data_IF_322109350565
#
_entry.id   IF_322109350565
#
_cell.length_a   1.000
_cell.length_b   1.000
_cell.length_c   1.000
_cell.angle_alpha   90.00
_cell.angle_beta   90.00
_cell.angle_gamma   90.00
#
_symmetry.space_group_name_H-M   'P 1'
#
loop_
_entity.id
_entity.type
_entity.pdbx_description
1 polymer ?
#
# COMPACT_ATOMS: atom_id res chain seq x y z
N UNK A 1 -8.03 2.43 -22.00
CA UNK A 1 -8.10 1.53 -20.44
C UNK A 1 -6.38 1.16 -20.70
N UNK A 2 -5.51 1.67 -19.43
CA UNK A 2 -4.31 0.81 -19.40
C UNK A 2 -4.71 -0.63 -18.51
N UNK A 3 -3.90 -1.50 -19.50
CA UNK A 3 -4.39 -3.03 -18.73
C UNK A 3 -3.90 -2.96 -17.43
N UNK A 4 -4.38 -3.34 -16.42
CA UNK A 4 -4.28 -3.57 -15.15
C UNK A 4 -4.16 -5.01 -15.17
N UNK A 5 -2.89 -5.66 -14.02
CA UNK A 5 -2.78 -6.89 -13.56
C UNK A 5 -3.26 -6.78 -12.18
N UNK A 6 -4.66 -8.36 -12.38
CA UNK A 6 -4.99 -8.53 -10.66
C UNK A 6 -3.80 -9.09 -9.78
N UNK A 7 -3.19 -8.60 -8.42
CA UNK A 7 -2.43 -9.37 -7.91
C UNK A 7 -3.06 -9.66 -6.59
N UNK A 8 -4.32 -9.40 -6.33
CA UNK A 8 -5.45 -9.98 -5.50
C UNK A 8 -6.95 -10.07 -6.10
N UNK A 9 -7.47 -11.02 -6.01
CA UNK A 9 -8.73 -11.46 -6.62
C UNK A 9 -9.80 -10.84 -5.90
N UNK A 10 -11.33 -10.46 -6.27
CA UNK A 10 -12.19 -9.98 -5.87
C UNK A 10 -12.19 -10.38 -4.05
N UNK A 11 -12.80 -9.36 -3.44
CA UNK A 11 -13.11 -10.33 -2.12
C UNK A 11 -12.11 -10.54 -1.05
N UNK A 12 -10.70 -9.95 -1.58
CA UNK A 12 -9.16 -10.15 -0.82
C UNK A 12 -10.03 -8.97 0.36
N UNK A 13 -9.37 -9.06 1.47
CA UNK A 13 -9.52 -7.88 2.34
C UNK A 13 -9.00 -6.62 1.82
N UNK A 14 -7.70 -6.59 1.09
CA UNK A 14 -7.54 -5.62 0.20
C UNK A 14 -7.29 -6.04 -1.31
N UNK A 15 -7.61 -5.43 -2.39
CA UNK A 15 -7.43 -5.73 -3.42
C UNK A 15 -6.97 -5.12 -4.25
N UNK A 16 -5.57 -5.58 -5.14
CA UNK A 16 -4.33 -5.23 -5.48
C UNK A 16 -4.74 -5.21 -6.75
N UNK A 17 -4.20 -4.53 -7.68
CA UNK A 17 -3.97 -3.80 -9.19
C UNK A 17 -2.78 -3.32 -9.30
N UNK A 18 -1.89 -4.11 -10.39
CA UNK A 18 -0.44 -3.26 -10.83
C UNK A 18 -0.66 -2.74 -12.61
N UNK A 19 -1.02 -1.40 -12.43
CA UNK A 19 -0.81 -1.15 -13.80
C UNK A 19 0.75 -0.59 -14.31
N UNK A 20 0.71 -0.44 -15.17
CA UNK A 20 2.41 -0.40 -16.22
C UNK A 20 2.27 1.04 -17.13
N UNK A 21 3.14 1.88 -16.97
CA UNK A 21 2.81 3.48 -17.52
C UNK A 21 4.46 3.82 -17.63
N UNK A 22 4.96 4.11 -18.58
CA UNK A 22 6.19 4.67 -19.02
C UNK A 22 5.78 6.21 -19.43
N UNK A 23 5.95 6.89 -18.18
CA UNK A 23 5.51 8.34 -18.24
C UNK A 23 5.96 8.92 -16.59
N UNK A 24 6.13 10.68 -16.79
CA UNK A 24 6.67 10.66 -15.25
C UNK A 24 5.16 11.12 -14.60
N UNK A 25 5.94 10.97 -13.12
CA UNK A 25 4.65 10.94 -11.63
C UNK A 25 3.39 11.53 -12.22
N UNK A 26 3.02 12.81 -12.53
CA UNK A 26 1.93 13.26 -12.50
C UNK A 26 0.97 12.75 -13.68
N UNK A 27 1.67 11.97 -14.86
CA UNK A 27 0.49 11.02 -15.97
C UNK A 27 0.75 9.90 -15.12
N UNK A 28 1.44 9.42 -14.45
CA UNK A 28 0.96 8.09 -13.92
C UNK A 28 0.11 8.13 -12.43
N UNK A 29 0.19 9.43 -11.66
CA UNK A 29 -1.38 9.68 -10.75
C UNK A 29 -2.10 10.24 -11.32
N UNK A 30 -2.36 10.57 -12.99
CA UNK A 30 -3.63 10.81 -13.20
C UNK A 30 -4.28 9.49 -13.80
N UNK A 31 -3.23 8.64 -14.41
CA UNK A 31 -3.45 7.36 -14.92
C UNK A 31 -4.30 6.56 -13.59
N UNK A 32 -3.77 6.93 -12.32
CA UNK A 32 -4.74 6.00 -11.19
C UNK A 32 -6.05 6.55 -10.78
N UNK A 33 -6.23 7.65 -11.23
CA UNK A 33 -7.05 8.57 -10.95
C UNK A 33 -8.43 7.85 -11.50
N UNK A 34 -7.72 7.91 -13.04
CA UNK A 34 -8.95 7.13 -14.31
C UNK A 34 -9.33 6.07 -13.68
N UNK A 35 -8.70 4.96 -13.48
CA UNK A 35 -8.85 3.29 -12.89
C UNK A 35 -9.44 4.11 -11.65
N UNK A 36 -9.21 4.23 -10.90
CA UNK A 36 -10.05 4.83 -9.87
C UNK A 36 -11.46 5.19 -9.93
N UNK A 37 -11.74 5.59 -10.39
CA UNK A 37 -12.76 6.02 -10.86
C UNK A 37 -14.09 5.32 -12.42
N UNK A 38 -12.94 4.54 -12.62
CA UNK A 38 -14.06 3.34 -13.45
C UNK A 38 -13.96 2.01 -12.95
N UNK A 39 -12.80 2.05 -11.81
CA UNK A 39 -13.40 0.68 -10.83
C UNK A 39 -14.51 0.96 -10.15
N UNK A 40 -14.28 2.23 -9.74
CA UNK A 40 -15.53 2.57 -8.65
C UNK A 40 -16.85 2.70 -9.72
N UNK A 41 -17.21 3.20 -10.51
CA UNK A 41 -18.18 3.33 -11.64
C UNK A 41 -19.10 2.01 -12.16
N UNK A 42 -17.55 1.05 -12.03
CA UNK A 42 -18.17 0.08 -12.52
C UNK A 42 -18.73 -1.10 -11.49
N UNK A 43 -18.55 -0.68 -10.63
CA UNK A 43 -19.09 -1.12 -8.82
C UNK A 43 -20.41 -1.17 -8.36
N UNK A 44 -20.26 0.61 -8.26
CA UNK A 44 -21.39 1.20 -7.42
C UNK A 44 -22.05 2.32 -9.11
N UNK A 45 -22.82 1.83 -10.12
CA UNK A 45 -23.28 2.55 -11.08
C UNK A 45 -23.58 3.69 -10.72
N UNK A 46 -24.41 3.86 -9.49
CA UNK A 46 -25.49 4.86 -9.25
C UNK A 46 -24.92 5.74 -8.14
N UNK A 47 -23.82 5.10 -8.08
CA UNK A 47 -23.05 6.28 -7.17
C UNK A 47 -22.29 7.53 -7.58
N UNK A 48 -22.31 8.55 -7.07
CA UNK A 48 -21.92 9.80 -7.00
C UNK A 48 -19.72 9.53 -6.65
N UNK A 49 -18.86 9.50 -7.14
CA UNK A 49 -17.61 9.30 -6.65
C UNK A 49 -17.44 10.20 -5.13
N UNK A 50 -17.20 9.04 -4.17
CA UNK A 50 -16.92 9.33 -3.10
C UNK A 50 -15.79 9.88 -2.96
N UNK A 51 -15.02 10.80 -3.37
CA UNK A 51 -13.40 11.02 -3.09
C UNK A 51 -13.75 12.74 -3.74
N UNK A 52 -12.32 12.93 -3.32
CA UNK A 52 -11.68 14.58 -3.80
C UNK A 52 -10.37 14.19 -4.16
N UNK A 53 -10.21 15.07 -4.85
CA UNK A 53 -8.27 15.65 -5.12
C UNK A 53 -7.59 15.59 -4.24
N UNK A 54 -6.30 15.38 -3.75
CA UNK A 54 -5.42 16.30 -3.10
C UNK A 54 -4.05 16.39 -3.30
N UNK A 55 -2.70 17.24 -3.32
CA UNK A 55 -1.94 16.92 -3.77
C UNK A 55 -1.20 15.80 -3.86
N UNK A 56 -1.70 14.85 -2.92
CA UNK A 56 -1.03 13.23 -2.51
C UNK A 56 -2.18 12.19 -3.05
N UNK A 57 -2.98 12.63 -3.99
CA UNK A 57 -3.44 11.61 -4.64
C UNK A 57 -5.42 11.64 -4.19
N UNK A 58 -6.19 10.90 -4.59
CA UNK A 58 -6.94 10.86 -4.72
C UNK A 58 -7.28 10.24 -2.89
N UNK A 59 -8.47 11.33 -2.34
CA UNK A 59 -8.88 10.77 -0.46
C UNK A 59 -10.20 10.51 -1.04
N UNK A 60 -10.45 9.14 -0.51
CA UNK A 60 -12.10 9.09 -0.03
C UNK A 60 -12.45 9.97 0.79
N UNK A 61 -13.56 10.09 0.63
CA UNK A 61 -14.97 10.83 1.62
C UNK A 61 -14.99 10.54 3.30
N UNK A 62 -15.28 11.01 4.19
CA UNK A 62 -15.69 10.42 5.40
C UNK A 62 -16.88 9.59 5.16
N UNK A 63 -16.67 8.28 5.61
CA UNK A 63 -17.72 7.67 5.66
C UNK A 63 -18.57 6.47 4.01
N UNK A 64 -17.48 6.71 3.05
CA UNK A 64 -16.94 6.15 1.74
C UNK A 64 -17.41 5.06 2.38
N UNK A 65 -18.00 4.66 0.84
CA UNK A 65 -18.14 2.76 1.31
C UNK A 65 -16.70 2.08 0.82
N UNK A 66 -16.16 2.50 -0.24
CA UNK A 66 -14.33 2.15 -0.21
C UNK A 66 -13.79 3.11 -0.21
N UNK A 67 -12.12 1.98 0.33
CA UNK A 67 -10.56 3.28 0.68
C UNK A 67 -10.04 2.20 0.07
N UNK A 68 -9.55 3.64 -0.64
CA UNK A 68 -8.26 3.69 -1.74
C UNK A 68 -6.64 3.67 -1.17
N UNK A 69 -5.85 2.92 -1.38
CA UNK A 69 -4.65 3.50 -1.46
C UNK A 69 -3.31 3.23 -2.64
N UNK A 70 -2.40 4.01 -2.96
CA UNK A 70 -1.58 3.75 -4.14
C UNK A 70 0.01 3.68 -3.55
N UNK A 71 0.82 3.35 -5.07
CA UNK A 71 2.09 3.16 -4.37
C UNK A 71 2.37 3.06 -5.86
N UNK A 72 4.01 3.88 -5.67
CA UNK A 72 4.87 4.27 -7.20
C UNK A 72 6.08 3.32 -7.37
N UNK A 73 6.59 2.96 -8.41
CA UNK A 73 8.09 2.59 -8.68
C UNK A 73 7.96 2.41 -10.11
N UNK A 74 8.74 3.24 -9.91
CA UNK A 74 9.55 3.12 -11.59
C UNK A 74 8.07 3.62 -12.69
N UNK A 75 8.05 2.70 -13.75
CA UNK A 75 6.46 3.03 -14.49
C UNK A 75 5.33 2.17 -13.85
N UNK A 76 6.00 1.72 -12.54
CA UNK A 76 4.84 0.85 -12.03
C UNK A 76 3.33 1.37 -11.40
N UNK A 77 2.47 1.65 -11.44
CA UNK A 77 1.38 2.05 -10.22
C UNK A 77 0.54 0.65 -9.35
N UNK A 78 1.01 0.41 -8.26
CA UNK A 78 0.05 -0.08 -7.47
C UNK A 78 -1.24 0.84 -6.55
N UNK A 79 -2.34 0.09 -7.21
CA UNK A 79 -3.63 0.62 -6.43
C UNK A 79 -4.24 -0.50 -6.14
N UNK A 80 -4.41 -0.09 -4.47
CA UNK A 80 -5.30 -1.08 -3.77
C UNK A 80 -6.53 -0.78 -3.34
N UNK A 81 -7.67 -1.44 -3.07
CA UNK A 81 -8.82 -1.21 -2.81
C UNK A 81 -9.40 -1.77 -1.62
N UNK A 82 -10.50 -1.12 -0.49
CA UNK A 82 -10.77 -2.16 0.45
C UNK A 82 -12.43 -2.00 0.90
N UNK A 83 -13.17 -2.39 1.32
CA UNK A 83 -14.73 -2.03 1.52
C UNK A 83 -14.74 -2.28 3.11
N UNK A 84 -13.33 -2.92 3.83
CA UNK A 84 -13.27 -3.42 4.89
C UNK A 84 -12.70 -2.37 5.94
N UNK A 85 -12.10 -1.38 5.33
CA UNK A 85 -11.54 -0.51 6.14
C UNK A 85 -10.54 -0.07 5.68
N UNK A 86 -9.54 0.91 6.22
CA UNK A 86 -8.40 1.70 5.58
C UNK A 86 -7.26 0.99 5.37
N UNK A 87 -7.05 0.52 4.00
CA UNK A 87 -6.32 0.14 3.49
C UNK A 87 -4.66 1.06 3.32
N UNK A 88 -3.52 0.35 3.67
CA UNK A 88 -2.36 0.97 3.00
C UNK A 88 -1.43 -0.18 1.68
N UNK A 89 -1.38 0.11 1.01
CA UNK A 89 -0.73 -0.73 -0.45
C UNK A 89 0.80 -0.33 -0.43
N UNK A 90 1.99 -0.88 -0.60
CA UNK A 90 3.17 -1.05 -0.98
C UNK A 90 3.51 -1.53 -2.14
N UNK A 91 4.56 -0.76 -3.35
CA UNK A 91 5.27 -1.54 -4.12
C UNK A 91 7.00 -0.96 -4.21
N UNK A 92 7.50 -1.72 -3.59
CA UNK A 92 8.85 -1.63 -3.44
C UNK A 92 9.95 -2.73 -4.50
N UNK A 93 10.68 -2.21 -4.80
CA UNK A 93 12.44 -2.67 -5.64
C UNK A 93 12.92 -3.19 -5.04
N UNK A 94 13.28 -4.72 -5.73
CA UNK A 94 14.46 -5.64 -4.87
C UNK A 94 15.53 -5.37 -5.48
N UNK A 95 15.88 -4.39 -5.82
CA UNK A 95 17.38 -3.97 -5.60
C UNK A 95 18.34 -3.17 -4.92
N UNK A 96 19.09 -4.09 -4.83
CA UNK A 96 20.39 -3.91 -3.49
C UNK A 96 21.42 -2.51 -3.83
N UNK A 97 21.26 -1.23 -2.93
CA UNK A 97 21.69 -0.48 -2.94
C UNK A 97 22.58 -0.44 -1.59
N UNK A 98 23.61 0.78 -1.40
CA UNK A 98 24.70 1.16 -0.96
C UNK A 98 23.15 2.01 0.69
N UNK A 99 23.26 1.35 1.74
CA UNK A 99 22.62 2.00 3.00
C UNK A 99 21.22 1.21 3.25
N UNK A 100 20.63 0.29 2.88
CA UNK A 100 19.89 -0.52 2.57
C UNK A 100 19.46 -0.86 4.01
N UNK A 101 20.83 -1.70 4.39
CA UNK A 101 20.31 -2.04 5.91
C UNK A 101 20.44 -1.30 6.79
N UNK A 102 20.92 -0.11 6.88
CA UNK A 102 21.55 0.97 7.22
C UNK A 102 19.81 1.55 7.59
N UNK A 103 18.95 2.29 6.73
CA UNK A 103 17.73 2.21 6.39
C UNK A 103 16.71 1.63 7.26
N UNK A 104 16.71 0.06 7.09
CA UNK A 104 15.79 -0.69 7.54
C UNK A 104 16.29 -1.26 9.19
N UNK A 105 17.44 -0.78 9.64
CA UNK A 105 17.39 -0.69 10.91
C UNK A 105 16.59 0.48 11.75
N UNK A 106 17.15 1.34 11.25
CA UNK A 106 16.72 2.91 11.22
C UNK A 106 15.24 2.57 11.91
N UNK A 107 14.42 2.19 10.50
CA UNK A 107 12.84 2.16 10.23
C UNK A 107 11.95 1.05 10.51
N UNK A 108 12.87 -0.11 9.98
CA UNK A 108 12.05 -1.58 10.32
C UNK A 108 12.19 -1.90 11.11
N UNK A 109 13.35 -1.42 12.60
CA UNK A 109 13.29 -1.85 13.88
C UNK A 109 13.71 -3.48 13.69
N UNK A 110 14.25 -4.22 15.29
CA UNK A 110 15.47 -4.75 15.42
C UNK A 110 15.05 -5.89 14.64
N UNK A 111 13.92 -6.77 14.73
CA UNK A 111 13.16 -7.95 13.59
C UNK A 111 13.28 -8.08 12.26
N UNK A 112 12.90 -6.79 11.55
CA UNK A 112 13.49 -6.73 10.05
C UNK A 112 15.14 -6.40 9.89
N UNK A 113 15.73 -5.71 10.66
CA UNK A 113 17.15 -5.72 10.54
C UNK A 113 18.00 -6.74 10.52
N UNK A 114 17.29 -7.71 11.53
CA UNK A 114 18.19 -9.58 12.00
C UNK A 114 18.01 -10.12 10.74
N UNK A 115 16.34 -10.06 10.72
CA UNK A 115 15.83 -10.96 9.33
C UNK A 115 16.99 -10.77 8.10
N UNK A 116 16.92 -9.40 7.90
CA UNK A 116 18.35 -9.12 6.51
C UNK A 116 19.49 -9.53 6.60
N UNK A 117 19.89 -8.67 7.98
CA UNK A 117 21.33 -9.49 8.12
C UNK A 117 21.15 -10.90 8.15
N UNK A 118 20.12 -12.06 8.85
CA UNK A 118 20.20 -13.40 8.30
C UNK A 118 20.47 -13.69 6.98
N UNK A 119 19.86 -12.72 6.20
CA UNK A 119 19.70 -13.24 4.32
C UNK A 119 20.97 -13.03 3.63
N UNK A 120 20.63 -14.60 2.96
CA UNK A 120 22.26 -15.04 2.24
C UNK A 120 22.40 -13.72 1.06
N UNK A 121 23.80 -13.54 0.82
CA UNK A 121 24.04 -12.21 0.07
C UNK A 121 23.09 -11.78 -1.32
N UNK A 122 22.99 -13.14 -2.02
CA UNK A 122 21.52 -12.78 -3.10
C UNK A 122 20.51 -12.97 -2.50
N UNK A 123 19.82 -12.59 -1.65
CA UNK A 123 18.45 -12.71 -1.18
C UNK A 123 18.30 -11.22 -0.70
N UNK A 124 18.99 -11.04 -0.04
CA UNK A 124 19.17 -9.55 0.84
C UNK A 124 18.28 -8.39 0.15
N UNK A 125 18.56 -7.92 -0.95
CA UNK A 125 17.53 -7.10 -2.09
C UNK A 125 16.06 -7.27 -2.10
N UNK A 126 15.48 -8.53 -1.89
CA UNK A 126 14.67 -9.32 -2.00
C UNK A 126 13.93 -9.12 -0.04
N UNK A 127 14.70 -9.32 0.74
CA UNK A 127 14.36 -9.18 1.86
C UNK A 127 14.06 -7.73 2.43
N UNK A 128 14.95 -6.63 2.02
CA UNK A 128 14.66 -5.33 2.06
C UNK A 128 13.52 -5.19 1.82
N UNK A 129 13.37 -4.81 -0.14
CA UNK A 129 12.16 -4.94 -0.47
C UNK A 129 11.04 -5.77 0.27
N UNK A 130 10.76 -6.72 0.55
CA UNK A 130 9.81 -7.17 1.12
C UNK A 130 9.44 -6.93 2.55
N UNK A 131 10.48 -6.79 3.43
CA UNK A 131 10.08 -5.60 4.41
C UNK A 131 9.84 -4.27 4.50
N UNK A 132 9.97 -3.63 3.84
CA UNK A 132 10.16 -2.05 3.64
C UNK A 132 8.76 -1.74 2.78
N UNK A 133 8.12 -2.72 1.97
CA UNK A 133 7.07 -2.81 1.37
C UNK A 133 6.26 -3.09 2.48
N UNK A 134 6.02 -3.73 3.33
CA UNK A 134 5.14 -4.22 4.60
C UNK A 134 5.21 -3.03 5.71
N UNK A 135 6.38 -2.64 5.83
CA UNK A 135 5.74 -1.50 6.47
C UNK A 135 5.53 0.10 6.42
N UNK A 136 5.92 0.22 4.78
CA UNK A 136 5.13 1.87 4.13
C UNK A 136 3.36 1.44 4.05
N UNK A 137 3.12 0.01 3.66
CA UNK A 137 1.56 -0.72 3.75
C UNK A 137 0.79 -0.64 4.76
N UNK A 138 1.74 -1.26 5.97
CA UNK A 138 1.02 -0.63 7.23
C UNK A 138 0.80 1.02 7.70
N UNK A 139 2.08 1.45 7.75
CA UNK A 139 2.03 2.96 7.66
C UNK A 139 0.87 4.03 6.84
N UNK A 140 0.81 3.38 5.52
CA UNK A 140 -0.44 4.24 4.85
C UNK A 140 -1.64 3.88 5.62
N UNK A 141 -2.01 2.33 6.01
CA UNK A 141 -3.36 2.11 6.59
C UNK A 141 -3.47 2.57 7.76
N UNK A 142 -2.47 2.92 8.95
CA UNK A 142 -2.59 3.84 9.73
C UNK A 142 -2.74 5.29 9.78
N UNK A 143 -2.21 5.44 8.38
CA UNK A 143 -2.72 7.29 8.29
C UNK A 143 -1.13 8.26 8.70
N UNK A 144 -0.23 7.43 8.73
CA UNK A 144 1.17 7.87 8.89
C UNK A 144 2.32 7.72 8.43
N UNK A 145 3.04 9.30 8.53
CA UNK A 145 4.36 9.34 7.69
C UNK A 145 5.46 8.16 7.74
N UNK A 146 6.30 8.12 7.34
CA UNK A 146 7.68 7.66 7.69
C UNK A 146 8.18 8.10 9.02
N UNK A 147 8.60 7.07 10.00
CA UNK A 147 9.10 7.60 10.92
C UNK A 147 9.71 6.81 11.64
N UNK A 148 11.06 7.08 12.26
CA UNK A 148 12.30 6.15 13.16
C UNK A 148 11.66 5.04 14.08
N UNK A 149 12.22 3.73 13.84
CA UNK A 149 11.52 2.88 14.79
C UNK A 149 11.58 3.61 16.12
N UNK A 150 10.37 3.06 16.92
CA UNK A 150 10.23 2.90 18.62
C UNK A 150 8.87 1.84 18.34
N UNK A 151 9.10 1.42 19.52
CA UNK A 151 8.15 0.24 20.37
C UNK A 151 6.88 0.94 20.18
N UNK A 152 6.47 2.71 20.75
CA UNK A 152 5.30 3.38 20.40
C UNK A 152 4.59 3.01 18.88
N UNK A 153 5.80 3.70 17.97
CA UNK A 153 5.52 3.41 16.66
C UNK A 153 4.70 2.14 16.41
N UNK A 154 5.49 1.01 16.26
CA UNK A 154 5.54 -0.47 16.29
C UNK A 154 3.81 -0.64 17.28
N UNK A 155 3.37 -0.70 18.09
CA UNK A 155 2.44 -0.87 18.79
C UNK A 155 1.09 -0.04 18.41
N UNK A 156 1.55 1.00 17.85
CA UNK A 156 0.61 1.59 16.52
C UNK A 156 0.18 0.88 15.40
N UNK A 157 1.35 0.89 14.70
CA UNK A 157 1.12 -0.19 13.02
C UNK A 157 0.80 -1.66 14.07
N UNK A 158 0.56 -1.79 14.79
CA UNK A 158 -0.18 -3.26 15.54
C UNK A 158 -1.99 -3.04 14.69
N UNK A 159 -2.20 -2.06 14.65
CA UNK A 159 -3.87 -1.91 14.55
C UNK A 159 -4.04 -2.32 12.53
N UNK A 160 -2.60 -2.25 11.94
CA UNK A 160 -2.82 -2.53 10.39
C UNK A 160 -2.12 -3.72 10.26
N UNK A 161 -3.07 -5.01 9.87
CA UNK A 161 -3.03 -6.08 9.22
C UNK A 161 -2.25 -6.53 7.95
N UNK A 162 -1.59 -6.97 8.17
CA UNK A 162 -0.61 -7.09 6.48
C UNK A 162 -1.77 -8.35 6.11
N UNK A 163 -2.14 -8.15 4.94
CA UNK A 163 -3.27 -9.30 4.28
C UNK A 163 -2.68 -9.98 2.65
N UNK A 164 -1.73 -9.13 2.54
CA UNK A 164 -1.43 -9.97 1.37
C UNK A 164 0.32 -9.52 1.34
N UNK A 165 1.23 -10.25 0.66
CA UNK A 165 2.53 -9.74 0.46
C UNK A 165 3.03 -10.62 -1.46
N UNK A 166 3.16 -10.08 -2.23
CA UNK A 166 3.13 -10.41 -3.49
C UNK A 166 4.32 -10.33 -4.03
N UNK A 167 5.37 -10.91 -4.93
CA UNK A 167 6.87 -10.77 -5.49
C UNK A 167 6.30 -10.70 -6.94
N UNK A 168 6.58 -9.82 -7.71
CA UNK A 168 6.33 -10.03 -9.42
C UNK A 168 7.39 -9.13 -9.76
N UNK A 169 7.87 -9.63 -10.71
CA UNK A 169 8.93 -8.97 -11.64
C UNK A 169 10.28 -7.99 -10.88
N UNK A 170 10.78 -8.78 -9.80
CA UNK A 170 11.80 -7.88 -9.24
C UNK A 170 10.96 -6.96 -7.79
N UNK A 171 9.75 -7.06 -7.88
CA UNK A 171 9.31 -5.95 -6.73
C UNK A 171 8.33 -6.85 -5.99
N UNK A 172 8.33 -6.53 -5.13
CA UNK A 172 7.44 -6.32 -3.88
C UNK A 172 6.29 -5.69 -3.69
N UNK A 173 4.78 -6.16 -3.81
CA UNK A 173 3.55 -5.44 -3.61
C UNK A 173 3.41 -6.17 -2.54
N UNK A 174 2.56 -5.32 -1.46
CA UNK A 174 1.95 -5.49 0.04
C UNK A 174 0.90 -4.77 0.16
N UNK A 175 -0.01 -5.18 0.74
CA UNK A 175 -1.25 -4.66 1.40
C UNK A 175 -1.36 -5.07 2.80
N UNK A 176 -2.34 -4.20 3.62
CA UNK A 176 -2.21 -3.88 4.73
C UNK A 176 -3.42 -2.97 5.11
N UNK A 177 -4.36 -3.97 6.10
CA UNK A 177 -5.87 -2.93 6.48
C UNK A 177 -6.08 -2.88 7.73
N UNK A 178 -6.32 -1.63 8.24
CA UNK A 178 -6.76 -1.05 9.34
C UNK A 178 -8.00 -1.54 9.61
N UNK A 179 -8.60 -2.41 10.46
CA UNK A 179 -9.87 -2.01 10.56
C UNK A 179 -10.77 -0.78 10.74
N UNK A 180 -11.85 -0.80 10.46
CA UNK A 180 -12.68 0.17 10.55
C UNK A 180 -13.25 -0.14 12.25
N UNK A 181 -12.90 0.76 13.01
CA UNK A 181 -13.51 -0.05 14.63
C UNK A 181 -14.57 -0.18 14.40
N UNK A 182 -15.36 -1.21 15.36
CA UNK A 182 -16.92 -1.74 14.88
C UNK A 182 -17.27 -0.86 15.16
N UNK A 183 -18.42 -0.22 15.01
CA UNK A 183 -18.76 0.73 15.48
C UNK A 183 -19.38 1.58 16.87
N UNK A 184 -18.60 3.41 16.55
CA UNK A 184 -19.70 3.91 17.41
C UNK A 184 -20.85 3.56 16.87
N UNK A 185 -21.69 2.98 17.79
CA UNK A 185 -22.91 2.45 17.77
C UNK A 185 -23.74 3.62 17.55
N UNK A 186 -24.47 3.54 16.56
CA UNK A 186 -25.90 4.46 16.60
C UNK A 186 -26.16 4.06 17.93
N UNK A 187 -26.19 5.49 19.32
CA UNK A 187 -26.43 5.20 19.94
C UNK A 187 -27.57 6.56 20.06
N UNK A 188 -28.89 5.86 19.99
CA UNK A 188 -30.37 6.03 20.26
C UNK A 188 -31.24 7.47 19.15
#
# INVERSE_FOLDING_TARGET
MIPALWLTGEGAPVEMWLLHLLAARPAQRQAARDWLAEELARRDPAMPPEWTETPKGPRMLPGARWHSSFSYCGPYILCGLSRQGVPGVDLTSAQAWPGDADVLALYGGPQAAAALAASPPGGRADAFARAWSALEARLKACRRGLEEYSPQRERHLAAAQLTCQVRHQGLWAAAALCGSAPGAGQGS
#
